data_IF_919543040635
#
_entry.id   IF_919543040635
#
_cell.length_a   1.000
_cell.length_b   1.000
_cell.length_c   1.000
_cell.angle_alpha   90.00
_cell.angle_beta   90.00
_cell.angle_gamma   90.00
#
_symmetry.space_group_name_H-M   'P 1'
#
loop_
_entity.id
_entity.type
_entity.pdbx_description
1 polymer ?
#
# COMPACT_ATOMS: atom_id res chain seq x y z
N UNK A 1 -13.81 9.23 -10.69
CA UNK A 1 -13.43 9.49 -8.96
C UNK A 1 -15.06 9.03 -8.66
N UNK A 2 -14.91 8.03 -7.54
CA UNK A 2 -16.01 7.32 -7.10
C UNK A 2 -16.37 8.29 -5.81
N UNK A 3 -15.75 9.26 -5.24
CA UNK A 3 -16.68 9.88 -4.21
C UNK A 3 -15.67 11.49 -4.11
N UNK A 4 -16.51 12.29 -3.70
CA UNK A 4 -15.86 13.81 -3.94
C UNK A 4 -15.34 13.93 -2.45
N UNK A 5 -14.61 14.68 -3.06
CA UNK A 5 -13.55 14.96 -1.31
C UNK A 5 -14.47 15.72 -0.63
N UNK A 6 -15.53 16.75 -0.83
CA UNK A 6 -16.71 17.35 0.34
C UNK A 6 -17.69 17.15 0.59
N UNK A 7 -17.92 15.30 -0.16
CA UNK A 7 -18.85 14.16 0.55
C UNK A 7 -18.88 13.99 2.31
N UNK A 8 -17.19 13.59 2.25
CA UNK A 8 -16.61 13.33 3.86
C UNK A 8 -16.67 14.64 4.88
N UNK A 9 -16.61 15.61 4.10
CA UNK A 9 -16.48 16.81 5.37
C UNK A 9 -17.37 16.78 6.38
N UNK A 10 -19.10 16.24 5.95
CA UNK A 10 -19.72 16.39 7.20
C UNK A 10 -19.89 14.67 8.22
N UNK A 11 -19.12 14.12 7.74
CA UNK A 11 -19.09 12.24 8.10
C UNK A 11 -17.82 12.67 9.61
N UNK A 12 -16.76 13.54 8.92
CA UNK A 12 -15.68 13.64 9.74
C UNK A 12 -16.22 14.51 10.99
N UNK A 13 -16.74 15.40 11.17
CA UNK A 13 -18.07 15.87 12.20
C UNK A 13 -19.15 15.73 12.77
N UNK A 14 -19.21 14.35 12.97
CA UNK A 14 -20.51 13.72 13.25
C UNK A 14 -20.68 11.86 13.22
N UNK A 15 -20.93 11.79 14.05
CA UNK A 15 -21.69 10.06 13.69
C UNK A 15 -21.81 9.13 12.95
N UNK A 16 -22.37 10.15 11.72
CA UNK A 16 -22.78 9.32 10.28
C UNK A 16 -22.16 8.34 9.83
N UNK A 17 -22.94 7.11 9.52
CA UNK A 17 -22.18 6.28 9.32
C UNK A 17 -22.31 6.16 7.68
N UNK A 18 -21.22 6.19 6.32
CA UNK A 18 -21.28 6.04 4.95
C UNK A 18 -20.88 4.87 4.75
N UNK A 19 -22.38 4.24 3.86
CA UNK A 19 -21.84 3.10 2.75
C UNK A 19 -21.95 3.44 1.67
N UNK A 20 -20.95 3.13 1.01
CA UNK A 20 -20.72 2.81 -0.48
C UNK A 20 -21.45 1.34 -1.03
N UNK A 21 -22.26 1.61 -1.95
CA UNK A 21 -23.12 0.63 -2.44
C UNK A 21 -22.56 0.69 -4.06
N UNK A 22 -22.72 -0.28 -4.91
CA UNK A 22 -23.02 -0.67 -6.21
C UNK A 22 -24.76 -0.78 -6.78
N UNK A 23 -25.18 0.10 -7.04
CA UNK A 23 -26.45 0.07 -7.70
C UNK A 23 -26.60 -1.00 -8.29
N UNK A 24 -25.76 -1.25 -9.71
CA UNK A 24 -25.80 -2.85 -10.34
C UNK A 24 -25.80 -3.77 -9.81
N UNK A 25 -24.93 -3.85 -8.28
CA UNK A 25 -24.75 -5.17 -7.82
C UNK A 25 -24.89 -4.71 -6.00
N UNK A 26 -25.83 -4.69 -5.72
CA UNK A 26 -26.06 -3.96 -4.16
C UNK A 26 -25.91 -5.20 -3.27
N UNK A 27 -26.13 -6.58 -3.66
CA UNK A 27 -25.38 -7.60 -2.71
C UNK A 27 -23.97 -8.23 -2.47
N UNK A 28 -23.14 -7.26 -3.56
CA UNK A 28 -21.71 -7.74 -3.64
C UNK A 28 -20.80 -7.19 -2.50
N UNK A 29 -21.39 -7.08 -1.50
CA UNK A 29 -20.90 -6.31 -0.29
C UNK A 29 -20.58 -4.44 -0.47
N UNK A 30 -19.96 -4.30 0.53
CA UNK A 30 -19.96 -2.84 0.17
C UNK A 30 -18.98 -2.05 1.38
N UNK A 31 -18.61 -0.80 0.78
CA UNK A 31 -17.38 0.10 1.22
C UNK A 31 -18.23 0.67 2.33
N UNK A 32 -17.92 0.61 3.72
CA UNK A 32 -18.11 1.03 4.83
C UNK A 32 -17.76 2.34 5.03
N UNK A 33 -17.63 3.42 5.41
CA UNK A 33 -16.30 4.35 6.13
C UNK A 33 -16.94 4.95 7.21
N UNK A 34 -16.04 4.40 8.36
CA UNK A 34 -16.63 4.86 9.89
C UNK A 34 -15.25 5.79 10.49
N UNK A 35 -15.51 6.14 11.53
CA UNK A 35 -14.13 6.96 12.40
C UNK A 35 -13.74 5.35 13.65
N UNK A 36 -13.26 4.15 12.82
CA UNK A 36 -12.45 3.72 13.86
C UNK A 36 -10.98 3.27 13.21
N UNK A 37 -9.89 3.35 14.69
CA UNK A 37 -8.74 2.78 14.39
C UNK A 37 -8.59 1.88 13.67
N UNK A 38 -8.15 1.82 12.53
CA UNK A 38 -7.73 0.93 11.68
C UNK A 38 -6.90 -0.22 12.43
N UNK A 39 -7.46 -1.14 12.10
CA UNK A 39 -6.70 -2.81 12.73
C UNK A 39 -5.97 -2.71 11.32
N UNK A 40 -4.42 -2.38 11.68
CA UNK A 40 -3.24 -2.52 10.82
C UNK A 40 -2.59 -0.96 9.84
N UNK A 41 -1.39 -1.38 9.92
CA UNK A 41 -0.65 -0.09 9.53
C UNK A 41 -0.64 -0.25 7.85
N UNK A 42 -0.27 0.85 7.11
CA UNK A 42 0.32 0.62 6.04
C UNK A 42 -0.94 0.73 5.01
N UNK A 43 -0.09 1.38 3.25
CA UNK A 43 -1.02 1.21 2.49
C UNK A 43 -2.48 0.49 2.39
N UNK A 44 -3.46 1.25 2.03
CA UNK A 44 -4.76 0.38 1.63
C UNK A 44 -4.78 0.61 0.23
N UNK A 45 -4.63 1.97 -0.28
CA UNK A 45 -5.28 2.37 -1.54
C UNK A 45 -4.03 2.95 -2.35
N UNK A 46 -4.26 2.80 -3.11
CA UNK A 46 -3.54 3.59 -4.22
C UNK A 46 -4.17 4.19 -5.93
N UNK A 47 -3.54 5.25 -5.62
CA UNK A 47 -4.92 6.32 -6.74
C UNK A 47 -3.80 7.23 -7.49
N UNK A 48 -3.74 7.98 -8.80
CA UNK A 48 -3.20 8.28 -9.49
C UNK A 48 -3.98 9.54 -10.03
N UNK A 49 -3.77 10.52 -10.18
CA UNK A 49 -4.71 11.73 -11.11
C UNK A 49 -3.80 12.23 -12.35
N UNK A 50 -4.14 11.78 -13.62
CA UNK A 50 -3.06 12.43 -14.44
C UNK A 50 -2.62 13.96 -15.23
N UNK A 51 -4.06 14.45 -14.32
CA UNK A 51 -3.91 16.51 -14.87
C UNK A 51 -4.00 16.83 -13.55
N UNK A 52 -2.96 17.52 -13.12
CA UNK A 52 -2.09 18.00 -11.86
C UNK A 52 -1.70 19.36 -12.37
N UNK A 53 -1.89 20.80 -11.43
CA UNK A 53 -0.97 21.78 -11.98
C UNK A 53 0.09 22.05 -10.87
N UNK A 54 1.05 22.32 -11.04
CA UNK A 54 1.86 23.44 -9.96
C UNK A 54 1.50 24.51 -10.13
N UNK A 55 1.57 25.33 -8.77
CA UNK A 55 1.77 26.64 -8.56
C UNK A 55 3.23 26.48 -8.21
N UNK A 56 4.17 27.36 -8.88
CA UNK A 56 5.38 27.55 -8.59
C UNK A 56 5.88 28.74 -8.24
N UNK A 57 6.69 29.11 -6.72
CA UNK A 57 6.94 30.31 -6.13
C UNK A 57 8.51 30.24 -5.83
N UNK A 58 8.72 31.19 -6.62
CA UNK A 58 10.71 31.56 -6.60
C UNK A 58 10.74 32.64 -4.99
N UNK A 59 11.16 32.25 -4.56
CA UNK A 59 11.68 33.36 -3.13
C UNK A 59 12.76 33.85 -3.86
N UNK A 60 12.72 35.25 -3.67
CA UNK A 60 13.84 36.17 -3.73
C UNK A 60 15.25 35.73 -2.88
N UNK A 61 16.43 36.08 -3.85
CA UNK A 61 17.81 36.35 -3.33
C UNK A 61 17.59 36.84 -1.60
N UNK A 62 17.76 36.39 -0.28
CA UNK A 62 17.67 37.14 0.60
C UNK A 62 16.48 37.16 1.61
N UNK A 63 15.27 36.70 1.14
CA UNK A 63 14.53 36.56 2.02
C UNK A 63 14.99 35.14 2.84
N UNK A 64 14.27 35.00 3.82
CA UNK A 64 13.97 33.42 4.57
C UNK A 64 13.47 32.71 4.16
N UNK A 65 13.74 31.64 3.35
CA UNK A 65 13.03 30.53 2.49
C UNK A 65 11.71 29.90 3.79
N UNK A 66 12.36 29.59 5.03
CA UNK A 66 11.73 28.98 6.04
C UNK A 66 10.35 29.87 6.51
N UNK A 67 10.40 30.87 6.32
CA UNK A 67 9.56 31.91 6.68
C UNK A 67 8.52 32.53 5.80
N UNK A 68 9.13 32.19 4.53
CA UNK A 68 8.23 32.81 3.29
C UNK A 68 7.28 31.15 3.28
N UNK A 69 7.71 29.61 3.31
CA UNK A 69 7.08 28.50 3.39
C UNK A 69 5.82 28.85 4.25
N UNK A 70 6.64 29.18 5.22
CA UNK A 70 5.45 29.43 6.54
C UNK A 70 4.28 29.97 6.48
N UNK A 71 4.40 31.31 5.95
CA UNK A 71 3.84 32.64 5.46
C UNK A 71 2.38 32.08 4.09
N UNK A 72 3.20 31.58 3.19
CA UNK A 72 2.16 30.96 2.33
C UNK A 72 1.55 29.48 2.39
N UNK A 73 1.86 28.49 3.36
CA UNK A 73 1.28 27.74 4.36
C UNK A 73 -0.24 27.98 4.89
N UNK A 74 0.43 29.25 5.68
CA UNK A 74 -0.72 29.93 6.72
C UNK A 74 -1.96 30.41 5.49
N UNK A 75 -1.22 31.06 5.08
CA UNK A 75 -2.24 31.79 3.97
C UNK A 75 -3.33 30.90 3.20
N UNK A 76 -2.86 29.64 2.50
CA UNK A 76 -3.34 28.46 2.17
C UNK A 76 -4.20 27.90 3.06
N UNK A 77 -3.63 27.64 3.86
CA UNK A 77 -4.99 26.92 5.49
C UNK A 77 -5.80 27.65 5.69
N UNK A 78 -6.02 29.14 5.92
CA UNK A 78 -6.53 30.53 6.29
C UNK A 78 -7.81 30.47 4.87
N UNK A 79 -7.53 30.38 3.47
CA UNK A 79 -8.34 30.19 2.58
C UNK A 79 -8.83 28.93 2.12
N UNK A 80 -8.73 27.77 3.27
CA UNK A 80 -9.14 26.42 2.95
C UNK A 80 -8.84 25.62 1.38
N UNK A 81 -7.44 26.01 0.96
CA UNK A 81 -7.28 25.83 -0.46
C UNK A 81 -5.65 24.76 0.02
N UNK A 82 -5.84 24.03 0.49
CA UNK A 82 -4.45 22.92 0.77
C UNK A 82 -3.96 22.83 -0.52
N UNK A 83 -2.87 22.44 -0.93
CA UNK A 83 -2.61 21.80 -1.72
C UNK A 83 -2.49 19.75 -1.37
N UNK A 84 -2.27 19.71 -2.77
CA UNK A 84 -2.23 17.71 -2.41
C UNK A 84 -0.65 17.19 -2.22
N UNK A 85 0.18 17.77 -2.60
CA UNK A 85 1.69 17.87 -1.96
C UNK A 85 1.93 18.84 -2.59
N UNK A 86 3.58 19.03 -1.61
CA UNK A 86 4.51 20.52 -1.57
C UNK A 86 5.47 19.98 -2.22
N UNK A 87 6.54 20.41 -2.78
CA UNK A 87 7.67 20.27 -3.55
C UNK A 87 8.23 21.49 -2.39
N UNK A 88 9.57 21.05 -2.27
CA UNK A 88 10.51 22.24 -1.38
C UNK A 88 11.86 21.82 -1.80
N UNK A 89 12.59 23.08 -2.60
CA UNK A 89 13.70 22.82 -2.86
C UNK A 89 14.45 24.12 -2.82
N UNK A 90 15.06 23.65 -1.49
CA UNK A 90 15.98 24.80 -0.74
C UNK A 90 17.38 25.12 -1.88
N UNK A 91 17.97 24.51 -2.66
CA UNK A 91 18.90 24.42 -3.20
C UNK A 91 18.60 25.68 -4.65
N UNK A 92 17.41 25.67 -4.85
CA UNK A 92 16.79 26.84 -5.80
C UNK A 92 15.93 27.96 -5.10
N UNK A 93 15.76 28.12 -4.13
CA UNK A 93 14.66 28.60 -3.37
C UNK A 93 13.67 28.87 -4.15
N UNK A 94 12.86 27.32 -4.14
CA UNK A 94 11.70 27.05 -5.46
C UNK A 94 10.71 26.54 -4.27
N UNK A 95 9.38 26.52 -3.82
CA UNK A 95 8.37 26.15 -3.65
C UNK A 95 7.29 25.50 -4.84
N UNK A 96 6.68 24.42 -4.66
CA UNK A 96 5.69 23.85 -5.43
C UNK A 96 4.61 23.65 -4.93
N UNK A 97 3.86 23.88 -5.22
CA UNK A 97 2.16 23.66 -4.86
C UNK A 97 1.39 22.72 -5.70
N UNK A 98 1.15 21.45 -5.42
CA UNK A 98 0.23 20.69 -6.42
C UNK A 98 -1.31 20.62 -5.90
N UNK A 99 -2.09 21.04 -6.99
CA UNK A 99 -3.77 21.25 -7.08
C UNK A 99 -3.79 20.38 -7.97
N UNK A 100 -5.40 19.95 -8.17
CA UNK A 100 -6.20 19.61 -9.53
C UNK A 100 -6.21 21.10 -10.62
N UNK A 101 -6.71 20.91 -11.88
CA UNK A 101 -7.02 21.99 -12.19
C UNK A 101 -8.18 22.80 -12.36
N UNK A 102 -8.96 21.74 -11.00
CA UNK A 102 -10.30 22.63 -10.54
C UNK A 102 -10.34 23.71 -9.71
N UNK A 103 -8.87 23.23 -9.15
CA UNK A 103 -8.75 24.27 -7.59
C UNK A 103 -7.63 25.14 -7.85
N UNK A 104 -7.00 24.77 -8.84
CA UNK A 104 -5.76 25.48 -9.39
C UNK A 104 -5.59 27.23 -9.20
N UNK A 105 -6.74 27.50 -10.08
CA UNK A 105 -6.85 29.10 -10.82
C UNK A 105 -7.60 29.99 -9.68
N UNK A 106 -8.12 28.98 -8.34
CA UNK A 106 -8.29 29.85 -7.13
C UNK A 106 -6.90 29.54 -6.02
N UNK A 107 -6.46 28.87 -6.28
CA UNK A 107 -5.67 28.90 -5.46
C UNK A 107 -4.18 29.75 -5.69
N UNK A 108 -3.78 29.89 -7.28
CA UNK A 108 -3.06 31.27 -8.13
C UNK A 108 -3.55 32.79 -7.12
N UNK A 109 -5.39 32.74 -7.60
CA UNK A 109 -5.40 33.92 -7.09
C UNK A 109 -5.23 34.52 -5.84
N UNK A 110 -5.74 33.35 -4.71
CA UNK A 110 -5.27 34.08 -3.56
C UNK A 110 -3.83 33.86 -2.90
N UNK A 111 -2.52 33.69 -3.78
CA UNK A 111 -1.46 33.75 -4.06
C UNK A 111 -1.03 35.17 -4.14
N UNK A 112 -1.59 35.64 -5.25
CA UNK A 112 -0.95 36.45 -6.36
C UNK A 112 -1.94 38.13 -5.81
N UNK A 113 -3.00 38.13 -5.19
CA UNK A 113 -3.93 38.21 -3.86
C UNK A 113 -3.48 39.27 -2.68
N UNK A 114 -2.25 38.10 -2.29
CA UNK A 114 -1.47 38.20 -0.75
C UNK A 114 -0.15 39.06 -1.17
N UNK A 115 0.25 39.27 -2.31
CA UNK A 115 1.13 40.46 -2.41
C UNK A 115 2.52 39.65 -1.88
N UNK A 116 3.00 38.38 -2.24
CA UNK A 116 4.35 38.03 -1.85
C UNK A 116 5.56 38.41 -2.43
N UNK A 117 6.29 38.91 -2.14
CA UNK A 117 8.00 39.81 -2.46
C UNK A 117 8.68 38.24 -3.20
N UNK A 118 7.84 37.53 -4.59
CA UNK A 118 8.08 36.49 -5.48
C UNK A 118 7.82 36.53 -6.72
N UNK A 119 8.07 35.46 -7.48
CA UNK A 119 7.53 35.05 -8.79
C UNK A 119 6.61 33.83 -8.57
N UNK A 120 5.39 34.16 -9.56
CA UNK A 120 4.36 33.08 -8.99
C UNK A 120 4.43 32.37 -10.52
N UNK A 121 4.57 31.16 -10.89
CA UNK A 121 4.50 30.49 -12.38
C UNK A 121 3.34 29.45 -11.99
N UNK A 122 2.52 29.39 -13.14
CA UNK A 122 2.01 27.76 -13.35
C UNK A 122 2.28 26.93 -13.98
N UNK A 123 2.36 25.77 -14.22
CA UNK A 123 3.16 24.93 -14.72
C UNK A 123 1.62 23.63 -14.65
N UNK A 124 1.71 23.05 -15.98
CA UNK A 124 0.14 22.10 -16.26
C UNK A 124 0.81 20.79 -17.01
N UNK A 125 -0.07 20.15 -17.03
CA UNK A 125 0.78 19.04 -17.47
C UNK A 125 1.34 17.86 -16.62
N UNK A 126 1.20 17.90 -15.31
CA UNK A 126 1.99 16.79 -14.55
C UNK A 126 0.87 16.18 -14.02
N UNK A 127 1.23 14.79 -13.57
CA UNK A 127 0.86 13.76 -12.96
C UNK A 127 1.09 13.46 -11.36
N UNK A 128 0.54 12.74 -11.13
CA UNK A 128 0.50 13.08 -8.88
C UNK A 128 0.03 10.97 -9.17
N UNK A 129 0.63 10.23 -8.03
CA UNK A 129 0.41 9.02 -7.57
C UNK A 129 0.85 9.07 -6.37
N UNK A 130 -0.43 8.32 -5.57
CA UNK A 130 0.14 8.32 -4.08
C UNK A 130 -0.54 7.37 -3.64
N UNK A 131 0.16 6.52 -2.42
CA UNK A 131 -0.43 5.85 -1.67
C UNK A 131 -1.01 6.36 -0.17
N UNK A 132 -2.11 5.54 -0.26
CA UNK A 132 -2.88 6.17 0.89
C UNK A 132 -3.32 5.06 1.91
N UNK A 133 -2.89 5.15 3.43
CA UNK A 133 -3.44 4.26 4.10
C UNK A 133 -2.80 4.83 5.90
N UNK A 134 -3.52 4.41 6.60
CA UNK A 134 -2.58 4.67 7.99
C UNK A 134 -1.79 4.01 8.37
N UNK A 135 -0.52 5.01 8.66
CA UNK A 135 0.53 4.77 9.24
C UNK A 135 1.63 4.29 7.75
N UNK A 136 1.40 4.52 6.33
CA UNK A 136 2.10 3.84 5.18
C UNK A 136 3.41 4.74 5.33
N UNK A 137 3.82 5.65 5.63
CA UNK A 137 5.19 6.44 5.91
C UNK A 137 5.98 6.19 6.79
N UNK A 138 5.29 4.81 8.05
CA UNK A 138 5.79 3.94 9.06
C UNK A 138 6.16 2.88 9.05
N UNK A 139 5.96 2.13 7.49
CA UNK A 139 5.65 0.87 6.77
C UNK A 139 6.96 1.04 5.91
N UNK A 140 8.36 0.51 6.57
CA UNK A 140 9.36 0.33 5.38
C UNK A 140 9.41 -0.21 4.27
N UNK A 141 8.69 -1.73 4.16
CA UNK A 141 8.35 -2.60 3.31
C UNK A 141 7.13 -1.54 2.22
N UNK A 142 6.32 -1.00 2.33
CA UNK A 142 5.35 0.03 1.65
C UNK A 142 6.17 0.64 1.07
N UNK A 143 6.70 1.85 2.04
CA UNK A 143 8.14 2.80 1.34
C UNK A 143 9.06 2.38 0.18
N UNK A 144 9.91 1.02 0.68
CA UNK A 144 10.46 0.39 -0.58
C UNK A 144 10.11 0.10 -1.35
N UNK A 145 8.72 -0.51 -1.26
CA UNK A 145 8.04 -1.02 -2.58
C UNK A 145 7.92 -0.15 -3.84
N UNK A 146 7.19 1.55 -3.13
CA UNK A 146 6.90 2.75 -3.93
C UNK A 146 8.15 3.32 -4.13
N UNK A 147 9.49 3.53 -3.45
CA UNK A 147 10.13 4.12 -4.46
C UNK A 147 10.69 2.88 -5.56
N UNK A 148 10.76 1.65 -5.13
CA UNK A 148 11.07 0.78 -6.47
C UNK A 148 10.51 0.87 -7.66
N UNK A 149 9.28 1.22 -7.47
CA UNK A 149 8.15 1.38 -8.58
C UNK A 149 8.36 2.49 -9.55
N UNK A 150 8.87 3.63 -8.72
CA UNK A 150 9.45 4.63 -9.57
C UNK A 150 10.94 5.10 -9.77
N UNK A 151 11.66 3.99 -9.54
CA UNK A 151 13.03 3.86 -10.00
C UNK A 151 12.80 3.96 -12.01
N UNK A 152 13.43 5.27 -12.69
CA UNK A 152 13.38 5.20 -14.10
C UNK A 152 12.34 6.47 -14.34
N UNK A 153 11.45 6.36 -13.51
CA UNK A 153 10.36 7.52 -13.61
C UNK A 153 10.24 9.01 -13.82
N UNK A 154 10.27 9.90 -14.36
CA UNK A 154 9.99 11.12 -14.80
C UNK A 154 9.84 11.80 -13.17
N UNK A 155 10.31 11.79 -12.05
CA UNK A 155 9.87 12.43 -11.14
C UNK A 155 10.09 13.68 -11.03
N UNK A 156 9.11 14.66 -10.47
CA UNK A 156 9.72 16.02 -9.86
C UNK A 156 9.98 15.94 -8.57
N UNK A 157 8.94 15.59 -7.70
CA UNK A 157 9.26 15.73 -6.32
C UNK A 157 8.29 14.44 -5.60
N UNK A 158 9.02 13.90 -4.54
CA UNK A 158 8.33 13.54 -3.73
C UNK A 158 7.80 13.98 -2.63
N UNK A 159 6.28 13.67 -1.82
CA UNK A 159 6.02 14.31 -0.40
C UNK A 159 5.28 13.22 0.28
N UNK A 160 5.86 13.53 1.46
CA UNK A 160 4.85 12.71 2.50
C UNK A 160 3.85 13.65 3.54
N UNK A 161 2.83 12.87 3.49
CA UNK A 161 2.05 13.25 4.76
C UNK A 161 2.65 13.26 6.38
N UNK A 162 2.41 14.82 7.16
CA UNK A 162 2.86 15.24 8.09
C UNK A 162 2.21 13.71 9.21
N UNK A 163 1.06 13.84 8.84
CA UNK A 163 0.02 12.72 9.45
C UNK A 163 0.50 11.33 9.28
N UNK A 164 1.32 10.76 8.64
CA UNK A 164 1.77 9.73 7.70
C UNK A 164 1.03 8.94 7.10
N UNK A 165 -0.02 9.85 6.54
CA UNK A 165 -1.10 8.77 6.07
C UNK A 165 -1.42 8.75 4.45
N UNK A 166 -0.10 9.16 4.15
CA UNK A 166 -0.19 9.47 2.59
C UNK A 166 1.07 9.69 2.07
N UNK A 167 1.64 9.26 1.11
CA UNK A 167 3.20 9.15 0.47
C UNK A 167 3.05 9.16 -0.89
N UNK A 168 3.41 10.44 -1.58
CA UNK A 168 2.61 11.04 -2.87
C UNK A 168 4.30 11.61 -3.94
N UNK A 169 4.16 10.75 -5.18
CA UNK A 169 5.14 11.21 -5.72
C UNK A 169 4.36 12.14 -7.10
N UNK A 170 5.09 13.14 -7.59
CA UNK A 170 4.50 13.76 -8.41
C UNK A 170 5.49 13.38 -9.62
N UNK A 171 5.14 13.36 -10.86
CA UNK A 171 5.89 13.37 -12.00
C UNK A 171 5.43 14.08 -13.17
N UNK A 172 6.72 14.32 -14.26
CA UNK A 172 6.53 15.79 -15.29
C UNK A 172 5.97 15.01 -16.20
N UNK A 173 5.50 13.91 -16.25
CA UNK A 173 4.84 13.27 -17.77
C UNK A 173 4.13 11.53 -17.05
N UNK A 174 2.88 11.91 -17.62
CA UNK A 174 2.12 10.60 -17.73
C UNK A 174 2.11 9.71 -19.09
N UNK A 175 1.82 8.25 -18.93
CA UNK A 175 1.10 7.68 -18.16
C UNK A 175 1.31 7.14 -17.09
N UNK A 176 -0.09 7.32 -15.89
CA UNK A 176 0.23 6.84 -14.87
C UNK A 176 0.07 5.59 -14.23
N UNK A 177 -0.64 4.79 -15.40
CA UNK A 177 -1.42 3.76 -15.58
C UNK A 177 -0.74 2.26 -15.13
N UNK A 178 0.44 2.09 -16.13
CA UNK A 178 1.45 1.92 -15.69
C UNK A 178 2.47 1.21 -14.27
N UNK A 179 2.19 2.54 -13.55
CA UNK A 179 2.80 2.70 -12.34
C UNK A 179 1.97 2.35 -11.66
N UNK A 180 0.66 2.52 -11.26
CA UNK A 180 -0.61 2.56 -10.59
C UNK A 180 -0.24 0.82 -10.66
N UNK A 181 -0.90 -0.31 -11.88
CA UNK A 181 -0.79 -1.30 -11.96
C UNK A 181 0.34 -2.21 -11.03
N UNK A 182 1.39 -1.55 -11.64
CA UNK A 182 2.75 -2.55 -10.70
C UNK A 182 2.71 -2.05 -9.17
N UNK A 183 2.52 -0.74 -9.11
CA UNK A 183 2.07 -0.72 -7.34
C UNK A 183 0.87 -1.33 -6.74
N UNK A 184 -0.12 -1.85 -7.49
CA UNK A 184 -0.77 -2.46 -6.73
C UNK A 184 -0.88 -3.46 -6.93
N UNK A 185 -0.34 -4.13 -8.00
CA UNK A 185 0.15 -5.74 -7.81
C UNK A 185 1.26 -5.81 -6.47
N UNK A 186 2.20 -5.02 -6.69
CA UNK A 186 3.29 -5.41 -5.35
C UNK A 186 2.48 -4.97 -3.84
N UNK A 187 1.81 -3.92 -3.80
CA UNK A 187 1.45 -3.68 -2.66
C UNK A 187 -0.30 -4.74 -2.19
N UNK A 188 -0.34 -4.92 -2.76
CA UNK A 188 -2.09 -5.65 -2.74
C UNK A 188 -2.13 -6.98 -3.08
N UNK A 189 -1.08 -7.37 -3.39
CA UNK A 189 -1.13 -9.11 -3.66
C UNK A 189 -1.42 -9.59 -2.53
N UNK A 190 -2.46 -10.27 -2.20
CA UNK A 190 -2.42 -11.09 -0.72
C UNK A 190 -0.43 -12.00 -0.55
N UNK A 191 -0.47 -11.95 0.24
CA UNK A 191 0.83 -12.76 0.44
C UNK A 191 0.32 -14.46 -0.21
N UNK A 192 1.29 -14.57 -1.47
CA UNK A 192 0.90 -16.22 -2.39
C UNK A 192 1.02 -17.27 -0.94
N UNK A 193 -0.64 -18.35 -1.11
CA UNK A 193 0.03 -19.28 -0.09
C UNK A 193 0.52 -20.33 -0.67
N UNK A 194 1.71 -20.73 -0.40
CA UNK A 194 2.46 -21.75 -0.50
C UNK A 194 2.23 -23.07 0.33
N UNK A 195 1.66 -23.89 0.05
CA UNK A 195 1.50 -25.20 0.95
C UNK A 195 2.95 -25.66 0.36
N UNK A 196 3.35 -26.49 1.54
CA UNK A 196 4.24 -27.41 1.72
C UNK A 196 3.51 -28.98 2.16
N UNK A 197 3.86 -30.02 1.39
CA UNK A 197 3.92 -31.76 1.88
C UNK A 197 5.15 -31.86 1.91
N UNK A 198 4.97 -32.63 2.91
CA UNK A 198 6.44 -33.26 3.37
C UNK A 198 6.20 -35.10 2.91
N UNK A 199 7.03 -35.66 2.28
CA UNK A 199 7.07 -36.67 2.33
C UNK A 199 8.22 -37.43 2.93
N UNK A 200 8.04 -38.39 3.59
CA UNK A 200 9.13 -38.56 4.78
C UNK A 200 9.21 -37.93 5.89
N UNK A 201 8.91 -38.51 6.99
CA UNK A 201 9.29 -38.20 8.58
C UNK A 201 10.63 -39.02 8.68
N UNK A 202 11.32 -39.33 7.66
CA UNK A 202 12.94 -40.21 8.31
C UNK A 202 14.11 -39.22 8.92
N UNK A 203 14.83 -39.28 8.88
CA UNK A 203 16.02 -38.72 9.70
C UNK A 203 16.14 -37.54 9.25
N UNK A 204 15.74 -37.00 7.60
CA UNK A 204 16.14 -35.75 7.29
C UNK A 204 14.69 -34.90 7.50
N UNK A 205 13.62 -35.45 7.00
CA UNK A 205 12.45 -35.26 7.26
C UNK A 205 12.06 -34.58 8.94
N UNK A 206 12.80 -34.96 9.59
CA UNK A 206 12.57 -34.87 10.75
C UNK A 206 13.22 -33.70 11.42
N UNK A 207 14.48 -33.13 10.58
CA UNK A 207 15.38 -32.42 10.92
C UNK A 207 14.98 -31.13 10.15
N UNK A 208 14.35 -31.48 9.19
CA UNK A 208 13.59 -30.29 8.25
C UNK A 208 12.26 -29.53 8.85
N UNK A 209 11.56 -30.74 9.64
CA UNK A 209 9.88 -29.94 10.22
C UNK A 209 10.36 -29.26 11.59
N UNK A 210 11.81 -29.17 11.97
CA UNK A 210 12.63 -28.81 13.11
C UNK A 210 12.74 -27.56 12.85
N UNK A 211 13.87 -27.29 11.39
CA UNK A 211 13.72 -25.83 11.28
C UNK A 211 12.77 -25.31 10.15
N UNK A 212 11.84 -26.32 9.95
CA UNK A 212 10.29 -25.00 9.31
C UNK A 212 10.03 -24.71 10.80
N UNK A 213 9.84 -25.16 11.62
CA UNK A 213 8.92 -25.06 12.76
C UNK A 213 9.54 -23.69 13.90
N UNK A 214 11.40 -23.49 13.27
CA UNK A 214 11.98 -21.78 13.81
C UNK A 214 11.84 -20.96 13.07
N UNK A 215 12.27 -21.10 11.60
CA UNK A 215 12.88 -20.43 11.02
C UNK A 215 11.20 -20.03 9.67
N UNK A 216 10.10 -20.35 9.82
CA UNK A 216 8.84 -20.25 8.81
C UNK A 216 8.32 -18.83 8.91
N UNK A 217 8.54 -18.03 10.20
CA UNK A 217 8.20 -16.39 10.51
C UNK A 217 9.06 -15.82 9.56
N UNK A 218 10.28 -16.23 9.84
CA UNK A 218 11.54 -15.62 9.05
C UNK A 218 11.39 -15.75 8.06
N UNK A 219 11.41 -16.64 7.39
CA UNK A 219 11.10 -17.61 5.97
C UNK A 219 10.14 -16.57 5.15
N UNK A 220 9.12 -16.54 5.37
CA UNK A 220 8.01 -16.04 5.27
C UNK A 220 8.09 -14.48 4.97
N UNK A 221 8.21 -14.16 6.14
CA UNK A 221 9.48 -11.77 6.34
C UNK A 221 9.59 -11.66 5.42
N UNK A 222 11.45 -12.59 5.03
CA UNK A 222 11.62 -12.30 3.89
C UNK A 222 11.39 -12.68 2.52
N UNK A 223 10.68 -13.87 2.27
CA UNK A 223 10.49 -13.90 0.94
C UNK A 223 8.65 -13.14 0.69
N UNK A 224 8.09 -12.63 1.48
CA UNK A 224 6.70 -12.16 0.60
C UNK A 224 5.59 -13.41 0.96
N UNK A 225 5.97 -14.53 0.80
CA UNK A 225 5.04 -15.56 0.95
C UNK A 225 4.56 -16.15 2.15
N UNK A 226 3.48 -16.71 2.43
CA UNK A 226 2.90 -17.45 3.19
C UNK A 226 3.14 -18.82 3.33
N UNK A 227 3.97 -19.58 3.94
CA UNK A 227 4.19 -20.75 3.83
C UNK A 227 3.46 -22.09 5.02
N UNK A 228 2.53 -22.88 4.16
CA UNK A 228 1.52 -23.47 5.36
C UNK A 228 2.18 -24.99 5.18
N UNK A 229 2.22 -25.34 6.03
CA UNK A 229 2.59 -27.19 6.12
C UNK A 229 1.08 -28.12 6.06
N UNK A 230 0.94 -27.83 4.41
CA UNK A 230 -0.05 -28.88 4.18
C UNK A 230 -0.15 -29.91 4.61
N UNK A 231 0.29 -30.68 4.68
CA UNK A 231 0.84 -32.44 4.87
C UNK A 231 1.82 -33.07 5.33
N UNK A 232 2.12 -33.60 5.74
CA UNK A 232 3.28 -34.80 6.24
C UNK A 232 2.65 -36.13 5.93
N UNK A 233 3.83 -36.93 4.68
CA UNK A 233 3.32 -38.19 4.43
C UNK A 233 4.74 -39.18 4.74
N UNK A 234 4.16 -40.53 5.20
CA UNK A 234 4.82 -41.77 5.34
C UNK A 234 4.62 -42.44 4.12
N UNK A 235 5.07 -43.91 3.84
CA UNK A 235 4.75 -44.49 3.20
C UNK A 235 3.97 -45.01 2.92
N UNK A 236 2.68 -44.97 4.24
CA UNK A 236 1.43 -45.62 4.19
C UNK A 236 0.25 -44.78 4.77
N UNK A 237 0.56 -43.65 5.60
CA UNK A 237 -0.20 -42.58 6.43
C UNK A 237 0.20 -41.43 6.06
N UNK A 238 -0.72 -40.05 6.31
CA UNK A 238 -0.59 -39.31 6.56
C UNK A 238 -0.96 -38.50 7.28
N UNK A 239 -0.69 -37.54 7.50
CA UNK A 239 -1.32 -36.36 8.34
C UNK A 239 -1.53 -35.18 7.67
N UNK A 240 -2.75 -34.59 7.26
CA UNK A 240 -3.05 -33.35 5.93
C UNK A 240 -4.04 -32.44 6.79
N UNK A 241 -4.14 -31.34 6.45
CA UNK A 241 -4.80 -30.10 6.56
C UNK A 241 -4.54 -28.62 5.91
N UNK A 242 -5.65 -28.34 5.21
CA UNK A 242 -5.23 -27.45 4.15
C UNK A 242 -5.40 -25.91 5.34
N UNK A 243 -5.76 -25.88 6.42
CA UNK A 243 -5.58 -24.85 7.33
C UNK A 243 -4.15 -24.96 7.74
N UNK A 244 -3.37 -25.43 7.23
CA UNK A 244 -1.89 -26.11 8.31
C UNK A 244 -1.85 -26.84 9.02
N UNK A 245 -0.52 -27.74 9.26
CA UNK A 245 -0.11 -28.03 10.68
C UNK A 245 1.12 -27.11 11.29
N UNK A 246 0.89 -27.72 12.50
CA UNK A 246 1.36 -27.01 13.48
C UNK A 246 2.91 -27.76 13.04
N UNK A 247 4.45 -27.64 12.54
CA UNK A 247 5.20 -28.24 12.70
C UNK A 247 5.71 -29.22 13.75
N UNK A 248 5.92 -28.77 14.69
CA UNK A 248 6.12 -29.23 15.96
C UNK A 248 5.45 -30.49 16.61
N UNK A 249 4.20 -30.44 16.53
CA UNK A 249 3.13 -31.05 16.58
C UNK A 249 2.76 -32.08 15.78
N UNK A 250 3.15 -31.87 14.41
CA UNK A 250 3.02 -32.70 13.57
C UNK A 250 4.82 -33.71 13.25
N UNK A 251 5.43 -32.84 13.89
CA UNK A 251 6.46 -33.92 14.21
C UNK A 251 6.67 -34.76 15.70
N UNK A 252 5.58 -34.35 16.56
CA UNK A 252 5.79 -34.89 17.75
C UNK A 252 4.92 -36.09 18.13
N UNK A 253 3.54 -35.75 17.19
CA UNK A 253 2.54 -36.96 17.80
C UNK A 253 1.86 -36.98 16.20
N UNK A 254 2.91 -37.39 15.06
CA UNK A 254 2.47 -37.94 13.81
C UNK A 254 2.13 -39.87 13.97
N UNK A 255 2.27 -40.24 14.81
CA UNK A 255 2.29 -41.79 15.14
C UNK A 255 0.63 -42.39 15.64
N UNK A 256 0.57 -40.82 16.14
CA UNK A 256 -0.92 -41.07 16.77
C UNK A 256 -1.57 -40.35 15.85
N UNK A 257 -1.40 -39.39 15.49
CA UNK A 257 -2.60 -38.04 14.54
C UNK A 257 -2.68 -39.05 12.90
N UNK A 258 -1.73 -39.48 12.24
CA UNK A 258 -1.25 -39.74 10.92
C UNK A 258 -2.44 -41.35 10.78
N UNK A 259 -3.04 -41.05 9.44
CA UNK A 259 -4.34 -41.66 8.94
C UNK A 259 -3.81 -42.50 7.76
N UNK A 260 -4.25 -44.10 7.83
CA UNK A 260 -3.62 -44.52 6.76
C UNK A 260 -4.03 -43.86 5.22
N UNK A 261 -3.82 -43.57 4.19
CA UNK A 261 -4.03 -43.21 3.28
C UNK A 261 -3.29 -43.93 1.89
N UNK A 262 -4.73 -43.98 1.13
CA UNK A 262 -4.25 -44.47 -0.40
C UNK A 262 -3.60 -43.83 -1.29
N UNK A 263 -2.74 -44.09 -2.07
CA UNK A 263 -2.20 -42.95 -3.06
C UNK A 263 -2.87 -42.38 -3.83
N UNK A 264 -4.33 -43.02 -4.64
CA UNK A 264 -5.37 -42.07 -5.39
C UNK A 264 -5.32 -40.97 -4.63
N UNK A 265 -6.05 -41.24 -3.23
CA UNK A 265 -6.68 -40.55 -2.31
C UNK A 265 -5.77 -39.11 -1.82
N UNK A 266 -4.44 -39.54 -1.90
CA UNK A 266 -3.24 -38.55 -1.58
C UNK A 266 -3.42 -37.38 -2.55
N UNK A 267 -3.56 -38.30 -4.00
CA UNK A 267 -3.34 -37.52 -5.01
C UNK A 267 -4.23 -36.64 -5.05
N UNK A 268 -5.47 -36.93 -4.81
CA UNK A 268 -6.49 -36.49 -5.26
C UNK A 268 -6.57 -34.79 -4.31
N UNK A 269 -6.41 -35.07 -3.13
CA UNK A 269 -6.37 -34.09 -2.02
C UNK A 269 -5.80 -33.45 -2.08
N UNK A 270 -4.20 -33.59 -2.70
CA UNK A 270 -3.28 -32.90 -2.80
C UNK A 270 -3.94 -31.92 -4.67
N UNK A 271 -4.31 -31.78 -5.56
CA UNK A 271 -5.17 -31.92 -6.30
C UNK A 271 -6.13 -30.64 -6.03
N UNK A 272 -6.79 -31.02 -4.70
CA UNK A 272 -7.68 -29.91 -4.54
C UNK A 272 -7.71 -28.51 -3.55
N UNK A 273 -6.16 -28.71 -3.45
CA UNK A 273 -5.61 -27.54 -2.69
C UNK A 273 -5.82 -25.97 -3.14
N UNK A 274 -6.42 -25.06 -1.71
CA UNK A 274 -6.94 -24.14 -2.21
C UNK A 274 -5.49 -22.86 -1.98
N UNK A 275 -3.97 -23.31 -1.97
CA UNK A 275 -3.27 -22.43 -2.12
C UNK A 275 -3.19 -22.19 -3.59
N UNK A 276 -2.23 -21.12 -3.79
CA UNK A 276 -1.78 -20.35 -5.45
C UNK A 276 -0.76 -21.59 -5.82
N UNK A 277 0.22 -22.45 -4.84
CA UNK A 277 1.02 -23.23 -5.57
C UNK A 277 1.17 -23.98 -4.34
N UNK A 278 1.45 -25.64 -4.50
CA UNK A 278 1.59 -26.83 -3.57
C UNK A 278 2.91 -27.05 -4.10
N UNK A 279 3.82 -27.32 -3.44
CA UNK A 279 5.33 -27.80 -3.12
C UNK A 279 5.50 -28.78 -2.84
N UNK A 280 6.21 -30.13 -2.65
CA UNK A 280 5.91 -31.38 -2.36
C UNK A 280 7.57 -31.50 -2.51
N UNK A 281 8.20 -31.62 -0.99
CA UNK A 281 9.32 -32.08 -0.32
C UNK A 281 10.02 -33.41 0.12
#
# INVERSE_FOLDING_TARGET
PVLHARTLQPVSGSDIDLQLRCSYTPDQGSTRIERVLASGTGARIVTSHDDICLIEFQVPAGQDFKLAHKDIDTILKRAQVRPLAVGVHNDRQLLQFCYTAEVVDSALKILDEAGLPGELRLRQGLALVAMVGAGVTRNPLHCHRFWQQLKGQPVEFTWQSEEGISLVAVLRKGPTESLIQGLHTSLFRAEKRIGLVLFGKGNIGSRWLELFAREQVTLSARTGFEFILAGVVDSRRSLLNYEGLDASRALAFFNDEAVEQDEESLFLWMRAHPYDDLVVL
#
